data_IF_306195596366
#
_entry.id   IF_306195596366
#
_cell.length_a   1.000
_cell.length_b   1.000
_cell.length_c   1.000
_cell.angle_alpha   90.00
_cell.angle_beta   90.00
_cell.angle_gamma   90.00
#
_symmetry.space_group_name_H-M   'P 1'
#
loop_
_entity.id
_entity.type
_entity.pdbx_description
1 polymer ?
#
# COMPACT_ATOMS: atom_id res chain seq x y z
N UNK A 1 -33.29 -3.43 -29.67
CA UNK A 1 -32.45 -4.50 -28.26
C UNK A 1 -31.49 -3.74 -28.27
N UNK A 2 -30.90 -2.27 -28.90
CA UNK A 2 -29.59 -1.65 -29.48
C UNK A 2 -29.39 -0.37 -28.40
N UNK A 3 -30.46 0.21 -27.67
CA UNK A 3 -30.04 1.61 -27.04
C UNK A 3 -29.50 1.58 -25.82
N UNK A 4 -29.51 0.54 -24.83
CA UNK A 4 -28.76 0.27 -23.71
C UNK A 4 -26.97 0.84 -23.13
N UNK A 5 -26.92 -0.05 -24.40
CA UNK A 5 -25.37 -0.28 -24.94
C UNK A 5 -24.60 0.99 -25.14
N UNK A 6 -25.30 1.84 -26.04
CA UNK A 6 -24.26 2.86 -26.63
C UNK A 6 -24.38 4.14 -25.35
N UNK A 7 -26.10 4.34 -24.08
CA UNK A 7 -25.69 4.96 -22.93
C UNK A 7 -24.64 4.47 -21.88
N UNK A 8 -24.35 3.20 -21.66
CA UNK A 8 -23.14 2.85 -21.09
C UNK A 8 -21.82 3.79 -21.23
N UNK A 9 -21.66 3.47 -23.00
CA UNK A 9 -20.13 3.33 -23.38
C UNK A 9 -19.86 5.26 -23.51
N UNK A 10 -20.86 5.77 -23.36
CA UNK A 10 -20.90 7.49 -23.27
C UNK A 10 -20.99 7.80 -22.08
N UNK A 11 -21.75 7.13 -20.64
CA UNK A 11 -21.11 7.21 -19.75
C UNK A 11 -19.79 7.40 -18.83
N UNK A 12 -19.13 5.58 -19.42
CA UNK A 12 -17.52 5.52 -19.25
C UNK A 12 -16.92 6.63 -19.73
N UNK A 13 -16.80 6.61 -20.64
CA UNK A 13 -15.98 7.53 -22.03
C UNK A 13 -16.23 9.26 -21.27
N UNK A 14 -17.37 9.70 -20.68
CA UNK A 14 -17.54 11.29 -19.89
C UNK A 14 -16.67 10.85 -18.22
N UNK A 15 -17.04 9.67 -17.70
CA UNK A 15 -16.15 9.25 -16.22
C UNK A 15 -14.89 9.11 -16.60
N UNK A 16 -14.22 8.50 -17.69
CA UNK A 16 -12.83 8.70 -18.15
C UNK A 16 -12.28 10.25 -18.44
N UNK A 17 -12.69 10.92 -19.04
CA UNK A 17 -13.03 12.21 -19.35
C UNK A 17 -12.41 12.96 -18.30
N UNK A 18 -12.98 13.27 -17.46
CA UNK A 18 -13.69 13.38 -15.96
C UNK A 18 -12.44 13.46 -15.54
N UNK A 19 -12.00 12.02 -14.96
CA UNK A 19 -10.34 11.26 -14.28
C UNK A 19 -9.39 11.69 -15.30
N UNK A 20 -9.24 11.98 -16.36
CA UNK A 20 -8.60 12.66 -17.20
C UNK A 20 -8.47 14.15 -17.04
N UNK A 21 -8.95 15.00 -16.74
CA UNK A 21 -9.29 16.23 -16.56
C UNK A 21 -8.85 16.53 -14.76
N UNK A 22 -8.78 15.40 -14.06
CA UNK A 22 -8.68 15.31 -12.55
C UNK A 22 -6.99 14.92 -12.92
N UNK A 23 -7.12 13.82 -13.55
CA UNK A 23 -5.61 13.76 -13.22
C UNK A 23 -4.39 14.23 -14.12
N UNK A 24 -4.59 15.53 -14.66
CA UNK A 24 -4.10 16.63 -15.22
C UNK A 24 -4.01 17.59 -14.30
N UNK A 25 -4.61 16.95 -12.98
CA UNK A 25 -4.54 18.16 -11.37
C UNK A 25 -3.20 17.87 -11.04
N UNK A 26 -2.42 18.84 -11.05
CA UNK A 26 -1.20 18.98 -9.76
C UNK A 26 -1.03 18.70 -8.91
N UNK A 27 -2.36 18.82 -8.03
CA UNK A 27 -2.55 18.62 -6.71
C UNK A 27 -3.00 17.31 -6.78
N UNK A 28 -4.18 17.05 -7.35
CA UNK A 28 -4.30 15.53 -7.28
C UNK A 28 -3.35 14.46 -7.34
N UNK A 29 -2.21 14.38 -8.62
CA UNK A 29 -1.36 14.01 -8.91
C UNK A 29 -0.31 13.81 -8.02
N UNK A 30 -0.01 14.94 -7.12
CA UNK A 30 0.70 14.82 -6.27
C UNK A 30 0.04 14.11 -4.49
N UNK A 31 -1.02 14.37 -4.33
CA UNK A 31 -1.66 13.48 -3.31
C UNK A 31 -1.80 11.83 -3.71
N UNK A 32 -1.83 11.69 -4.70
CA UNK A 32 -1.98 10.39 -5.39
C UNK A 32 -0.84 9.79 -5.12
N UNK A 33 0.43 10.38 -5.24
CA UNK A 33 2.08 10.16 -5.12
C UNK A 33 1.88 9.80 -3.71
N UNK A 34 1.84 10.83 -2.83
CA UNK A 34 2.29 11.08 -1.54
C UNK A 34 1.54 9.31 -0.92
N UNK A 35 -0.30 9.39 -1.80
CA UNK A 35 -0.47 7.61 -0.82
C UNK A 35 -0.15 6.87 -1.28
N UNK A 36 0.59 6.51 -2.39
CA UNK A 36 1.19 5.41 -3.25
C UNK A 36 2.53 5.24 -2.38
N UNK A 37 3.29 6.49 -1.90
CA UNK A 37 3.95 6.41 -0.99
C UNK A 37 4.41 6.19 0.55
N UNK A 38 2.79 6.60 0.73
CA UNK A 38 2.78 6.17 2.11
C UNK A 38 2.08 4.16 2.16
N UNK A 39 1.65 3.90 1.44
CA UNK A 39 0.94 2.25 1.44
C UNK A 39 2.48 1.67 0.53
N UNK A 40 3.50 1.67 0.23
CA UNK A 40 4.17 1.23 -0.05
C UNK A 40 5.32 1.41 1.21
N UNK A 41 5.59 2.54 2.04
CA UNK A 41 6.10 2.31 3.57
C UNK A 41 4.98 1.61 4.16
N UNK A 42 3.90 1.32 4.10
CA UNK A 42 3.31 0.70 5.11
C UNK A 42 3.56 -0.46 4.70
N UNK A 43 3.23 -1.25 4.16
CA UNK A 43 3.56 -2.69 3.42
C UNK A 43 4.86 -2.74 3.92
N UNK A 44 6.01 -2.10 3.56
CA UNK A 44 7.49 -2.44 3.88
C UNK A 44 7.59 -2.60 5.63
N UNK A 45 7.05 -1.47 5.99
CA UNK A 45 6.68 -1.66 8.06
C UNK A 45 6.49 -3.04 8.01
N UNK A 46 5.01 -3.59 7.81
CA UNK A 46 4.60 -4.76 7.81
C UNK A 46 5.50 -5.76 7.68
N UNK A 47 6.11 -5.84 6.44
CA UNK A 47 6.98 -6.96 6.56
C UNK A 47 8.20 -7.11 7.00
N UNK A 48 8.45 -5.59 7.38
CA UNK A 48 9.92 -5.39 8.47
C UNK A 48 9.02 -6.10 9.73
N UNK A 49 8.27 -5.93 9.96
CA UNK A 49 7.33 -6.31 11.64
C UNK A 49 7.40 -7.47 11.53
N UNK A 50 7.04 -8.60 10.02
CA UNK A 50 7.13 -9.62 10.26
C UNK A 50 7.75 -10.39 10.46
N UNK A 51 8.98 -10.10 9.63
CA UNK A 51 10.50 -10.50 9.76
C UNK A 51 11.37 -10.85 11.41
N UNK A 52 11.10 -9.65 11.88
CA UNK A 52 10.94 -9.22 12.87
C UNK A 52 10.51 -9.92 13.99
N UNK A 53 9.43 -10.67 14.00
CA UNK A 53 8.82 -11.43 14.99
C UNK A 53 9.04 -12.71 14.48
N UNK A 54 9.18 -13.28 13.20
CA UNK A 54 9.02 -14.90 12.59
C UNK A 54 10.52 -14.86 12.11
N UNK A 55 11.48 -14.34 11.78
CA UNK A 55 12.54 -14.82 11.19
C UNK A 55 13.45 -14.47 12.25
N UNK A 56 13.38 -13.41 13.08
CA UNK A 56 14.65 -13.27 13.94
C UNK A 56 14.67 -14.38 15.04
N UNK A 57 13.73 -14.42 15.30
CA UNK A 57 13.83 -15.68 16.66
C UNK A 57 14.01 -16.45 16.39
N UNK A 58 13.96 -16.96 15.00
CA UNK A 58 13.65 -18.67 14.29
C UNK A 58 15.35 -18.51 14.00
N UNK A 59 15.95 -17.74 13.40
CA UNK A 59 17.57 -17.61 13.12
C UNK A 59 18.26 -17.59 14.79
N UNK A 60 18.02 -16.57 15.72
CA UNK A 60 18.76 -16.25 16.81
C UNK A 60 17.48 -16.34 18.24
N UNK A 61 17.14 -17.51 17.97
CA UNK A 61 16.22 -17.71 19.70
C UNK A 61 16.81 -17.92 20.64
N UNK A 62 17.73 -18.71 20.29
CA UNK A 62 18.84 -19.59 21.62
C UNK A 62 19.47 -18.37 21.95
N UNK A 63 20.20 -17.60 20.79
CA UNK A 63 21.34 -16.23 21.68
C UNK A 63 20.55 -15.02 21.96
N UNK A 64 19.22 -15.17 21.42
CA UNK A 64 18.14 -13.64 21.90
C UNK A 64 17.63 -14.16 23.51
N UNK A 65 17.36 -15.88 23.60
CA UNK A 65 17.02 -16.27 25.23
C UNK A 65 18.49 -16.13 26.00
N UNK A 66 19.42 -16.35 25.55
CA UNK A 66 20.56 -15.78 26.67
C UNK A 66 20.65 -14.85 26.57
N UNK A 67 20.74 -13.88 25.77
CA UNK A 67 20.77 -12.63 26.03
C UNK A 67 19.73 -11.66 26.98
N UNK A 68 18.11 -12.51 26.99
CA UNK A 68 17.25 -12.20 27.91
C UNK A 68 17.61 -12.84 29.14
N UNK A 69 18.50 -13.59 29.01
CA UNK A 69 18.64 -14.19 30.53
C UNK A 69 19.83 -13.36 31.22
N UNK A 70 20.58 -13.29 30.71
CA UNK A 70 21.39 -12.23 31.32
C UNK A 70 21.22 -10.42 31.78
N UNK A 71 19.96 -9.79 30.90
CA UNK A 71 19.36 -8.52 31.43
C UNK A 71 18.76 -8.78 32.95
N UNK A 72 18.94 -8.24 33.74
CA UNK A 72 18.43 -7.75 34.88
C UNK A 72 16.49 -7.55 34.87
N UNK A 73 16.00 -8.29 35.45
CA UNK A 73 15.05 -7.42 35.64
C UNK A 73 14.37 -6.69 36.34
#
# INVERSE_FOLDING_TARGET
>A
MTTLEHHHQGELSRAQGALATVAENVYFRLFATLVVLAAGAAVLAIMIGFMLDLVVPLIFGDGLRALAALLPH
#
